data_IF_338719473962
#
_entry.id   IF_338719473962
#
_cell.length_a   1.000
_cell.length_b   1.000
_cell.length_c   1.000
_cell.angle_alpha   90.00
_cell.angle_beta   90.00
_cell.angle_gamma   90.00
#
_symmetry.space_group_name_H-M   'P 1'
#
loop_
_entity.id
_entity.type
_entity.pdbx_description
1 polymer ?
#
# COMPACT_ATOMS: atom_id res chain seq x y z
N UNK A 1 36.58 40.13 -10.11
CA UNK A 1 36.54 38.60 -9.11
C UNK A 1 35.33 38.04 -9.92
N UNK A 2 35.80 36.70 -10.09
CA UNK A 2 35.14 35.27 -10.54
C UNK A 2 33.81 35.51 -11.48
N UNK A 3 33.56 34.78 -12.53
CA UNK A 3 33.88 33.32 -12.86
C UNK A 3 33.40 32.89 -13.86
N UNK A 4 34.29 31.88 -15.23
CA UNK A 4 33.78 31.30 -16.02
C UNK A 4 32.69 30.02 -15.70
N UNK A 5 32.46 29.45 -16.77
CA UNK A 5 32.01 28.44 -17.69
C UNK A 5 31.28 28.24 -18.06
N UNK A 6 31.86 27.68 -19.42
CA UNK A 6 30.70 27.81 -20.97
C UNK A 6 30.93 26.06 -20.77
N UNK A 7 29.55 25.32 -20.72
CA UNK A 7 29.15 23.75 -21.32
C UNK A 7 30.38 23.89 -22.62
N UNK A 8 31.26 22.22 -23.03
CA UNK A 8 31.20 22.03 -24.27
C UNK A 8 30.09 20.75 -24.90
N UNK A 9 29.72 20.97 -26.00
CA UNK A 9 29.15 19.67 -26.52
C UNK A 9 30.15 18.95 -26.85
N UNK A 10 30.17 17.56 -27.03
CA UNK A 10 30.73 16.52 -27.47
C UNK A 10 29.80 15.96 -28.38
N UNK A 11 31.05 16.37 -29.67
CA UNK A 11 30.67 15.73 -30.90
C UNK A 11 31.43 14.68 -31.76
N UNK A 12 30.52 13.59 -31.33
CA UNK A 12 31.01 11.97 -31.69
C UNK A 12 31.51 11.86 -33.20
N UNK A 13 32.85 12.00 -33.99
CA UNK A 13 33.17 12.02 -35.43
C UNK A 13 33.37 10.75 -35.56
N UNK A 14 32.63 10.14 -36.37
CA UNK A 14 32.83 8.36 -37.20
C UNK A 14 33.82 8.33 -37.97
N UNK A 15 34.87 7.66 -38.18
CA UNK A 15 35.97 7.80 -39.04
C UNK A 15 36.01 6.44 -39.67
N UNK A 16 35.70 6.52 -40.73
CA UNK A 16 36.19 5.74 -42.09
C UNK A 16 37.50 5.74 -42.58
N UNK A 17 37.87 4.38 -42.60
CA UNK A 17 38.46 3.81 -43.66
C UNK A 17 38.68 1.99 -43.26
N UNK A 18 39.14 1.21 -45.16
CA UNK A 18 39.84 0.78 -45.20
C UNK A 18 39.98 -1.23 -45.15
N UNK A 19 39.37 -1.75 -46.34
CA UNK A 19 39.76 -2.78 -46.47
C UNK A 19 41.41 -3.18 -46.75
N UNK A 20 41.82 -4.14 -46.27
CA UNK A 20 42.78 -4.65 -46.22
C UNK A 20 42.20 -6.40 -46.16
N UNK A 21 42.70 -7.21 -47.10
CA UNK A 21 43.19 -8.89 -46.46
C UNK A 21 44.51 -9.21 -46.49
N UNK A 22 44.23 -10.21 -45.23
CA UNK A 22 45.36 -10.85 -44.59
C UNK A 22 44.77 -12.09 -43.67
N UNK A 23 45.05 -13.45 -44.03
CA UNK A 23 44.18 -14.00 -43.41
C UNK A 23 45.16 -14.12 -42.68
N UNK A 24 44.78 -13.92 -41.31
CA UNK A 24 45.67 -14.49 -39.80
C UNK A 24 44.74 -14.90 -38.90
N UNK A 25 45.40 -16.64 -38.97
CA UNK A 25 44.83 -17.63 -38.27
C UNK A 25 44.34 -17.00 -36.05
N UNK A 26 44.14 -16.37 -36.19
CA UNK A 26 43.21 -16.34 -34.70
C UNK A 26 43.36 -17.33 -33.76
N UNK A 27 44.55 -17.09 -32.97
CA UNK A 27 44.15 -18.35 -31.62
C UNK A 27 42.90 -18.48 -30.91
N UNK A 28 42.73 -19.65 -30.61
CA UNK A 28 41.10 -19.94 -30.23
C UNK A 28 40.84 -19.67 -28.42
N UNK A 29 39.99 -18.24 -28.92
CA UNK A 29 39.49 -17.63 -27.22
C UNK A 29 39.00 -18.74 -26.67
N UNK A 30 38.62 -19.17 -25.67
CA UNK A 30 38.62 -20.14 -24.61
C UNK A 30 37.37 -19.18 -24.49
N UNK A 31 36.14 -19.31 -24.60
CA UNK A 31 35.05 -18.67 -24.20
C UNK A 31 34.80 -18.95 -22.79
N UNK A 32 35.02 -17.98 -21.53
CA UNK A 32 34.59 -18.34 -20.42
C UNK A 32 33.79 -18.60 -20.05
N UNK A 33 32.92 -19.41 -19.59
CA UNK A 33 31.58 -19.73 -19.34
C UNK A 33 30.67 -18.40 -18.42
N UNK A 34 29.77 -17.61 -18.99
CA UNK A 34 29.43 -16.58 -18.02
C UNK A 34 28.96 -17.54 -16.67
N UNK A 35 29.14 -16.28 -15.99
CA UNK A 35 28.24 -17.00 -14.40
C UNK A 35 26.82 -17.21 -14.89
N UNK A 36 26.64 -18.27 -14.45
CA UNK A 36 25.00 -18.49 -14.23
C UNK A 36 24.18 -17.80 -13.42
N UNK A 37 23.72 -16.73 -13.86
CA UNK A 37 22.49 -15.93 -13.44
C UNK A 37 21.87 -16.74 -12.85
N UNK A 38 21.93 -17.88 -11.37
CA UNK A 38 20.76 -18.40 -11.07
C UNK A 38 19.70 -17.13 -10.55
N UNK A 39 18.30 -17.38 -10.88
CA UNK A 39 17.38 -16.90 -10.39
C UNK A 39 17.45 -17.23 -8.37
N UNK A 40 18.15 -16.49 -7.78
CA UNK A 40 17.75 -16.12 -6.75
C UNK A 40 15.87 -16.46 -6.51
N UNK A 41 15.66 -17.22 -5.89
CA UNK A 41 14.27 -17.39 -5.11
C UNK A 41 14.61 -16.07 -4.19
N UNK A 42 13.27 -15.62 -3.95
CA UNK A 42 12.92 -14.53 -3.29
C UNK A 42 12.89 -15.41 -1.64
N UNK A 43 13.60 -14.73 -0.39
CA UNK A 43 14.12 -15.20 0.61
C UNK A 43 12.11 -16.02 1.08
N UNK A 44 12.89 -17.42 1.39
CA UNK A 44 10.76 -17.48 1.86
C UNK A 44 10.03 -16.92 3.05
N UNK A 45 9.32 -16.35 2.89
CA UNK A 45 8.63 -15.42 4.11
C UNK A 45 8.05 -16.92 4.84
N UNK A 46 8.67 -16.01 6.38
CA UNK A 46 8.62 -16.77 7.58
C UNK A 46 7.12 -16.56 8.02
N UNK A 47 6.37 -17.45 7.94
CA UNK A 47 4.57 -17.85 8.54
C UNK A 47 5.02 -17.29 10.16
N UNK A 48 5.43 -16.08 10.62
CA UNK A 48 5.03 -15.37 11.84
C UNK A 48 3.83 -15.21 12.25
N UNK A 49 2.96 -15.64 13.37
CA UNK A 49 1.88 -15.35 14.30
C UNK A 49 1.82 -13.28 14.47
N UNK A 50 1.17 -12.98 14.01
CA UNK A 50 0.55 -11.25 13.84
C UNK A 50 0.41 -10.96 15.16
N UNK A 51 1.33 -9.72 15.66
CA UNK A 51 1.96 -9.50 16.91
C UNK A 51 1.18 -8.36 17.18
N UNK A 52 1.10 -8.68 18.66
CA UNK A 52 0.11 -7.46 19.10
C UNK A 52 -1.32 -7.82 19.75
N UNK A 53 -1.89 -7.28 19.99
CA UNK A 53 -3.19 -7.27 20.82
C UNK A 53 -4.21 -6.68 21.26
N UNK A 54 -5.21 -6.61 21.41
CA UNK A 54 -6.35 -5.59 21.99
C UNK A 54 -6.45 -5.41 23.24
N UNK A 55 -5.51 -5.94 24.05
CA UNK A 55 -5.92 -5.67 25.72
C UNK A 55 -7.10 -5.80 26.46
N UNK A 56 -7.18 -5.42 27.56
CA UNK A 56 -8.53 -5.83 28.57
C UNK A 56 -10.17 -5.76 27.88
N UNK A 57 -10.92 -6.21 27.56
CA UNK A 57 -12.22 -5.64 26.92
C UNK A 57 -12.60 -3.80 28.14
N UNK A 58 -13.05 -3.26 26.65
CA UNK A 58 -13.20 -1.75 27.40
C UNK A 58 -12.47 -1.09 27.30
N UNK A 59 -11.38 -1.48 28.76
CA UNK A 59 -10.00 -0.55 28.72
C UNK A 59 -9.32 -0.54 27.88
N UNK A 60 -8.81 -1.19 27.09
CA UNK A 60 -7.54 -1.35 26.00
C UNK A 60 -7.82 -0.30 24.98
N UNK A 61 -9.24 -0.55 24.18
CA UNK A 61 -9.76 0.40 23.08
C UNK A 61 -10.04 2.08 23.76
N UNK A 62 -10.45 1.54 25.03
CA UNK A 62 -10.78 3.32 25.68
C UNK A 62 -8.61 3.92 25.43
N UNK A 63 -8.06 3.08 25.77
CA UNK A 63 -6.61 3.52 26.22
C UNK A 63 -6.12 3.87 24.83
N UNK A 64 -6.26 2.99 24.00
CA UNK A 64 -5.77 3.02 22.21
C UNK A 64 -5.94 4.35 21.61
N UNK A 65 -7.27 4.35 21.88
CA UNK A 65 -8.35 5.95 21.80
C UNK A 65 -7.49 7.05 22.43
N UNK A 66 -7.31 7.18 23.51
CA UNK A 66 -7.00 8.22 24.31
C UNK A 66 -5.31 7.95 23.80
N UNK A 67 -4.46 7.58 22.99
CA UNK A 67 -3.15 7.68 22.80
C UNK A 67 -3.12 7.81 21.40
N UNK A 68 -3.99 7.63 20.77
CA UNK A 68 -4.82 7.77 18.83
C UNK A 68 -4.52 9.51 18.96
N UNK A 69 -5.51 10.21 19.90
CA UNK A 69 -6.23 11.67 19.89
C UNK A 69 -5.71 12.29 20.58
N UNK A 70 -5.02 12.11 21.88
CA UNK A 70 -4.39 13.21 22.84
C UNK A 70 -2.85 12.77 22.98
N UNK A 71 -2.83 11.65 23.24
CA UNK A 71 -1.17 11.58 24.04
C UNK A 71 0.07 11.53 22.94
N UNK A 72 -0.22 10.59 21.48
CA UNK A 72 0.67 10.39 20.78
C UNK A 72 0.32 10.70 19.71
N UNK A 73 -0.72 11.06 19.05
CA UNK A 73 -1.23 11.45 17.71
C UNK A 73 -1.09 10.15 17.10
N UNK A 74 -2.06 10.40 15.82
CA UNK A 74 -2.23 9.24 14.41
C UNK A 74 -0.66 8.98 14.34
N UNK A 75 0.52 9.62 14.12
CA UNK A 75 1.24 9.19 13.01
C UNK A 75 2.40 8.46 14.04
N UNK A 76 2.35 9.17 15.27
CA UNK A 76 3.36 8.49 16.48
C UNK A 76 2.37 7.08 17.03
N UNK A 77 1.55 6.95 17.13
CA UNK A 77 0.85 5.92 17.45
C UNK A 77 1.22 4.86 16.40
N UNK A 78 1.25 4.57 15.50
CA UNK A 78 1.37 3.55 14.55
C UNK A 78 3.16 3.27 14.78
N UNK A 79 3.91 4.61 14.76
CA UNK A 79 5.12 4.54 14.48
C UNK A 79 5.99 3.66 15.95
N UNK A 80 5.44 3.82 17.26
CA UNK A 80 5.77 3.25 18.27
C UNK A 80 5.65 2.07 18.42
N UNK A 81 3.96 1.38 17.54
CA UNK A 81 4.12 -0.08 17.69
C UNK A 81 4.40 -0.65 16.72
N UNK A 82 5.20 -0.14 15.61
CA UNK A 82 6.45 -0.88 14.44
C UNK A 82 7.38 -0.97 15.24
N UNK A 83 7.50 -0.15 16.31
CA UNK A 83 9.21 -0.16 16.90
C UNK A 83 9.13 -0.95 17.86
N UNK A 84 7.96 -1.46 18.84
CA UNK A 84 7.77 -2.04 19.93
C UNK A 84 7.74 -3.72 18.97
N UNK A 85 6.70 -3.97 18.12
CA UNK A 85 6.50 -5.49 17.74
C UNK A 85 7.70 -5.86 16.78
N UNK A 86 8.21 -4.92 16.49
CA UNK A 86 9.55 -4.97 14.94
C UNK A 86 8.37 -5.38 13.64
N UNK A 87 7.55 -5.02 13.69
CA UNK A 87 7.00 -5.39 12.23
C UNK A 87 5.84 -4.20 11.93
N UNK A 88 5.64 -3.81 10.81
CA UNK A 88 4.37 -3.01 9.92
C UNK A 88 3.22 -4.05 9.84
N UNK A 89 3.02 -5.20 10.17
CA UNK A 89 1.74 -5.56 10.44
C UNK A 89 1.49 -6.14 11.88
N UNK A 90 0.55 -5.59 12.56
CA UNK A 90 0.12 -5.93 14.14
C UNK A 90 -1.40 -5.42 14.46
N UNK A 91 -1.72 -6.59 15.32
CA UNK A 91 -3.05 -6.33 15.91
C UNK A 91 -2.89 -4.89 17.27
N UNK A 92 -4.16 -4.17 16.91
CA UNK A 92 -3.99 -2.78 17.65
C UNK A 92 -5.78 -2.52 17.62
N UNK A 93 -6.32 -1.70 18.58
CA UNK A 93 -7.54 -0.85 18.41
C UNK A 93 -7.31 0.04 17.70
N UNK A 94 -8.56 0.65 16.73
CA UNK A 94 -8.75 1.42 16.29
C UNK A 94 -9.53 2.48 16.32
N UNK A 95 -9.76 3.56 16.51
CA UNK A 95 -11.05 4.34 16.45
C UNK A 95 -11.85 4.64 15.10
N UNK A 96 -13.25 4.39 15.29
CA UNK A 96 -14.00 4.84 16.28
C UNK A 96 -14.17 3.35 17.71
N UNK A 97 -14.51 3.85 18.90
CA UNK A 97 -15.10 2.93 19.93
C UNK A 97 -15.50 3.02 20.98
N UNK A 98 -15.78 2.80 21.87
CA UNK A 98 -16.87 3.52 23.66
C UNK A 98 -16.14 4.54 23.94
N UNK A 99 -16.49 5.83 24.49
CA UNK A 99 -17.62 5.61 24.90
C UNK A 99 -18.59 5.96 23.98
N UNK A 100 -18.88 6.83 22.97
CA UNK A 100 -20.14 6.92 22.46
C UNK A 100 -20.07 5.97 21.02
N UNK A 101 -19.67 5.20 20.58
CA UNK A 101 -20.14 4.45 19.87
C UNK A 101 -20.02 2.80 20.15
N UNK A 102 -21.54 2.55 20.47
CA UNK A 102 -21.73 0.92 20.96
C UNK A 102 -22.27 0.02 19.63
N UNK A 103 -21.59 -1.00 19.85
CA UNK A 103 -21.90 -1.87 18.69
C UNK A 103 -20.87 -2.06 18.05
N UNK A 104 -19.69 -1.27 17.96
CA UNK A 104 -18.68 -0.84 17.19
C UNK A 104 -17.98 -2.07 17.72
N UNK A 105 -16.95 -2.43 16.29
CA UNK A 105 -15.77 -3.60 16.99
C UNK A 105 -14.32 -2.70 17.09
N UNK A 106 -13.45 -2.39 17.80
CA UNK A 106 -12.48 -1.59 17.46
C UNK A 106 -11.18 -2.33 17.23
N UNK A 107 -11.45 -4.11 16.53
CA UNK A 107 -10.13 -5.02 17.02
C UNK A 107 -9.91 -4.99 15.31
N UNK A 108 -8.65 -4.25 15.07
CA UNK A 108 -7.78 -4.32 13.62
C UNK A 108 -6.64 -5.03 13.68
N UNK A 109 -5.92 -5.53 12.23
CA UNK A 109 -4.88 -5.95 11.93
C UNK A 109 -4.27 -4.91 11.30
N UNK A 110 -3.67 -4.06 11.32
CA UNK A 110 -3.20 -2.47 11.26
C UNK A 110 -2.01 -3.32 10.03
N UNK A 111 -1.93 -2.74 8.67
CA UNK A 111 -1.19 -2.96 7.52
C UNK A 111 -0.38 -2.02 6.78
N UNK A 112 0.91 -1.27 7.03
CA UNK A 112 1.67 -0.47 7.66
C UNK A 112 2.79 -0.61 6.55
N UNK A 113 2.98 -1.41 5.49
CA UNK A 113 4.00 -1.45 4.05
C UNK A 113 3.35 -1.95 2.88
N UNK A 114 3.55 -1.30 1.87
CA UNK A 114 3.53 -1.33 0.91
C UNK A 114 2.71 -2.72 -0.18
N UNK A 115 3.60 -3.76 0.81
CA UNK A 115 3.26 -4.89 -0.04
C UNK A 115 1.91 -5.59 0.67
N UNK A 116 1.54 -5.86 1.61
CA UNK A 116 1.05 -5.98 2.24
C UNK A 116 -0.39 -5.44 2.03
N UNK A 117 -0.17 -3.86 2.14
CA UNK A 117 -1.61 -3.22 1.65
C UNK A 117 -2.08 -3.30 0.74
N UNK A 118 -1.09 -3.44 -0.49
CA UNK A 118 -1.98 -3.67 -1.85
C UNK A 118 -2.69 -5.19 -1.46
N UNK A 119 -3.13 -5.67 -1.00
CA UNK A 119 -4.05 -6.97 -0.38
C UNK A 119 -5.64 -6.22 -0.14
N UNK A 120 -5.33 -5.07 0.11
CA UNK A 120 -6.14 -4.28 0.87
C UNK A 120 -7.47 -3.98 -0.70
N UNK A 121 -6.74 -3.90 -2.12
CA UNK A 121 -7.61 -3.79 -3.22
C UNK A 121 -7.54 -5.54 -3.80
N UNK A 122 -7.78 -6.24 -3.39
CA UNK A 122 -8.10 -8.34 -3.57
C UNK A 122 -9.56 -7.79 -3.17
N UNK A 123 -10.44 -8.08 -4.41
CA UNK A 123 -11.93 -7.77 -3.80
C UNK A 123 -12.58 -9.41 -3.58
N UNK A 124 -11.42 -10.42 -4.18
CA UNK A 124 -11.68 -11.90 -3.94
C UNK A 124 -11.29 -11.85 -2.32
N UNK A 125 -10.62 -11.21 -1.53
CA UNK A 125 -10.08 -11.59 -0.24
C UNK A 125 -10.34 -10.45 1.22
N UNK A 126 -11.01 -9.53 0.49
CA UNK A 126 -11.55 -8.38 1.15
C UNK A 126 -12.93 -8.18 1.06
N UNK A 127 -14.01 -7.88 2.16
CA UNK A 127 -14.79 -7.35 1.59
C UNK A 127 -15.16 -5.60 1.89
N UNK A 128 -15.82 -4.98 1.13
CA UNK A 128 -15.73 -3.17 1.20
C UNK A 128 -17.53 -3.33 1.46
N UNK A 129 -18.08 -4.29 1.93
CA UNK A 129 -19.34 -3.57 2.21
C UNK A 129 -19.61 -2.81 3.83
N UNK A 130 -20.14 -1.79 3.75
CA UNK A 130 -20.20 -1.01 5.19
C UNK A 130 -18.95 -0.14 6.31
N UNK A 131 -17.84 -0.47 4.98
CA UNK A 131 -16.29 -0.40 6.13
C UNK A 131 -15.48 0.69 5.53
N UNK A 132 -15.95 1.90 4.74
CA UNK A 132 -15.69 2.88 4.36
C UNK A 132 -15.01 3.55 5.81
N UNK A 133 -15.71 3.57 7.01
CA UNK A 133 -15.11 4.21 8.08
C UNK A 133 -14.54 3.26 9.09
N UNK A 134 -14.64 1.86 8.69
CA UNK A 134 -14.14 1.15 10.02
C UNK A 134 -15.43 0.02 9.86
N UNK A 135 -15.55 -0.34 11.06
CA UNK A 135 -16.29 -1.21 11.52
C UNK A 135 -17.91 -0.56 12.14
N UNK A 136 -18.13 0.79 11.51
CA UNK A 136 -19.00 1.62 11.38
C UNK A 136 -19.62 2.21 10.68
N UNK A 137 -20.75 2.27 10.16
CA UNK A 137 -21.74 2.85 9.37
C UNK A 137 -22.93 4.02 9.76
N UNK A 138 -22.56 5.13 10.10
CA UNK A 138 -23.58 6.19 9.73
C UNK A 138 -25.13 5.55 9.30
N UNK A 139 -25.79 6.34 9.90
CA UNK A 139 -27.44 5.70 9.82
C UNK A 139 -27.97 6.36 8.27
N UNK A 140 -28.44 5.58 7.95
CA UNK A 140 -29.20 6.30 6.13
C UNK A 140 -30.19 7.51 6.18
N UNK A 141 -30.54 7.80 7.63
CA UNK A 141 -31.14 8.96 7.69
C UNK A 141 -30.11 10.48 7.30
N UNK A 142 -28.78 10.31 7.17
CA UNK A 142 -28.03 10.83 6.76
C UNK A 142 -28.01 11.20 5.46
N UNK A 143 -28.60 10.34 4.49
CA UNK A 143 -28.30 9.91 3.28
C UNK A 143 -29.61 10.17 2.40
N UNK A 144 -30.85 9.83 3.12
CA UNK A 144 -32.34 9.58 2.69
C UNK A 144 -32.99 8.77 2.27
N UNK A 145 -32.36 7.73 3.45
CA UNK A 145 -32.67 6.67 3.66
C UNK A 145 -31.74 5.33 2.48
N UNK A 146 -30.59 5.97 1.77
CA UNK A 146 -29.70 5.13 0.87
C UNK A 146 -28.23 5.16 1.16
N UNK A 147 -28.25 3.63 1.07
CA UNK A 147 -26.97 3.38 1.23
C UNK A 147 -26.05 3.73 0.06
N UNK A 148 -24.79 4.74 -0.06
CA UNK A 148 -24.35 5.80 -0.70
C UNK A 148 -22.96 4.45 -1.52
N UNK A 149 -22.55 5.05 -3.10
CA UNK A 149 -21.80 3.53 -3.35
C UNK A 149 -20.54 3.05 -2.18
N UNK A 150 -19.72 4.09 -1.68
CA UNK A 150 -19.10 4.41 -0.94
C UNK A 150 -19.15 3.31 0.22
N UNK A 151 -20.17 2.58 0.69
CA UNK A 151 -20.73 1.46 1.34
C UNK A 151 -21.28 0.41 1.01
N UNK A 152 -21.09 0.40 -0.20
CA UNK A 152 -21.42 -1.13 -1.30
C UNK A 152 -20.26 -1.58 -1.90
N UNK A 153 -20.70 -3.27 -1.09
CA UNK A 153 -19.70 -4.01 -2.15
C UNK A 153 -19.56 -4.04 -3.48
N UNK A 154 -19.03 -4.24 -4.67
CA UNK A 154 -18.61 -4.83 -6.24
C UNK A 154 -19.55 -6.10 -6.12
N UNK A 155 -19.48 -6.99 -5.28
CA UNK A 155 -20.92 -7.84 -5.63
C UNK A 155 -22.19 -7.22 -5.72
N UNK A 156 -22.83 -6.47 -4.60
CA UNK A 156 -24.28 -5.72 -4.71
C UNK A 156 -24.42 -5.28 -6.08
N UNK A 157 -25.41 -5.20 -6.59
CA UNK A 157 -25.71 -5.00 -8.31
C UNK A 157 -26.04 -3.68 -7.88
N UNK A 158 -26.16 -2.98 -7.10
CA UNK A 158 -26.46 -1.83 -6.62
C UNK A 158 -25.35 -0.60 -6.93
N UNK A 159 -23.95 -1.56 -6.50
CA UNK A 159 -22.90 -0.66 -6.84
C UNK A 159 -22.42 -0.19 -8.36
N UNK A 160 -22.75 -1.03 -9.36
CA UNK A 160 -22.56 -1.03 -10.55
C UNK A 160 -23.41 -0.02 -11.14
N UNK A 161 -25.01 0.29 -10.79
CA UNK A 161 -26.05 0.60 -11.10
C UNK A 161 -25.13 2.26 -10.94
N UNK A 162 -24.84 2.85 -9.41
CA UNK A 162 -24.94 4.05 -8.76
C UNK A 162 -23.50 4.20 -9.56
N UNK A 163 -22.53 3.45 -9.36
CA UNK A 163 -21.31 4.36 -9.63
C UNK A 163 -20.60 4.37 -11.08
N UNK A 164 -21.67 3.58 -12.23
CA UNK A 164 -21.49 3.70 -13.78
C UNK A 164 -22.36 5.24 -13.76
N UNK A 165 -23.37 5.98 -13.20
CA UNK A 165 -24.34 7.11 -12.86
C UNK A 165 -23.01 8.05 -12.63
N UNK A 166 -22.26 8.03 -11.56
CA UNK A 166 -20.72 8.90 -11.21
C UNK A 166 -19.81 8.86 -12.17
N UNK A 167 -19.68 7.61 -13.15
CA UNK A 167 -18.92 7.72 -14.33
C UNK A 167 -19.37 8.73 -15.21
N UNK A 168 -20.75 8.53 -15.67
CA UNK A 168 -21.72 9.12 -16.96
C UNK A 168 -21.83 11.20 -16.71
N UNK A 169 -21.58 11.37 -14.93
CA UNK A 169 -22.06 12.81 -14.20
C UNK A 169 -20.42 13.15 -14.21
N UNK A 170 -19.01 12.47 -14.16
CA UNK A 170 -18.11 13.47 -14.62
C UNK A 170 -17.10 13.23 -12.92
N UNK A 171 -17.78 12.43 -12.36
CA UNK A 171 -17.09 12.14 -10.61
C UNK A 171 -16.30 11.28 -10.28
N UNK A 172 -15.56 10.73 -11.48
CA UNK A 172 -15.31 9.18 -11.21
C UNK A 172 -13.52 9.22 -11.59
N UNK A 173 -13.02 9.29 -10.31
CA UNK A 173 -11.73 8.83 -10.09
C UNK A 173 -11.37 8.99 -8.54
N UNK A 174 -12.18 8.91 -7.40
CA UNK A 174 -11.58 9.31 -6.03
C UNK A 174 -12.47 8.30 -5.25
N UNK A 175 -12.99 7.14 -5.47
CA UNK A 175 -13.74 6.46 -4.35
C UNK A 175 -12.60 4.79 -3.92
N UNK A 176 -11.75 5.17 -4.97
CA UNK A 176 -11.03 3.80 -5.18
C UNK A 176 -9.46 4.49 -4.25
N UNK A 177 -9.42 5.49 -3.77
CA UNK A 177 -7.86 6.65 -3.15
C UNK A 177 -8.55 6.57 -1.83
N UNK A 178 -7.90 5.33 -0.91
CA UNK A 178 -7.64 5.57 0.66
C UNK A 178 -6.15 5.16 0.09
#
# INVERSE_FOLDING_TARGET
MQATSHLPHALFRIGSNSTDSHTHRLPQIRMATPPSLTPQSPPALQRVAVPGGYGWPVVGPLWDRLQYFWFQGPSNFFKKRIDKYGSTVFRTNVPPAFPFFVGVNPNVVAVLDVKSFGHLFEMEVVEKSNSLVGDFMPSVNYTGGLRVCAYLDTSEPKHSQVCVEYYHFGVCVCVFLF
#
